data_IF_086258004305
#
_entry.id   IF_086258004305
#
_cell.length_a   1.000
_cell.length_b   1.000
_cell.length_c   1.000
_cell.angle_alpha   90.00
_cell.angle_beta   90.00
_cell.angle_gamma   90.00
#
_symmetry.space_group_name_H-M   'P 1'
#
loop_
_entity.id
_entity.type
_entity.pdbx_description
1 polymer ?
#
# COMPACT_ATOMS: atom_id res chain seq x y z
N UNK A 1 29.89 27.07 -12.93
CA UNK A 1 29.79 25.50 -13.10
C UNK A 1 29.38 24.71 -12.58
N UNK A 2 28.07 23.90 -13.25
CA UNK A 2 26.92 23.54 -12.75
C UNK A 2 27.65 21.74 -12.70
N UNK A 3 28.85 21.50 -12.31
CA UNK A 3 29.42 20.41 -12.71
C UNK A 3 30.10 20.32 -11.05
N UNK A 4 30.11 18.71 -10.57
CA UNK A 4 30.52 18.54 -8.73
C UNK A 4 31.79 18.63 -8.97
N UNK A 5 32.80 19.12 -8.50
CA UNK A 5 34.31 19.68 -8.63
C UNK A 5 34.83 18.59 -7.99
N UNK A 6 34.10 17.69 -7.06
CA UNK A 6 34.72 16.52 -6.37
C UNK A 6 33.61 15.58 -6.29
N UNK A 7 34.12 14.00 -6.61
CA UNK A 7 33.04 13.06 -5.71
C UNK A 7 32.62 12.96 -4.26
N UNK A 8 31.17 12.58 -4.00
CA UNK A 8 30.77 12.74 -2.94
C UNK A 8 31.01 11.81 -1.71
N UNK A 9 31.12 11.67 -0.87
CA UNK A 9 31.76 10.64 0.22
C UNK A 9 30.48 9.61 0.27
N UNK A 10 30.79 8.13 0.42
CA UNK A 10 29.81 7.43 0.52
C UNK A 10 28.78 7.66 1.47
N UNK A 11 29.63 8.03 3.25
CA UNK A 11 28.96 8.78 4.00
C UNK A 11 27.87 9.53 3.49
N UNK A 12 28.28 10.84 3.08
CA UNK A 12 27.03 11.73 2.35
C UNK A 12 25.67 11.28 1.47
N UNK A 13 26.43 10.01 0.43
CA UNK A 13 25.62 9.85 -0.11
C UNK A 13 24.32 9.10 0.76
N UNK A 14 24.98 8.00 2.13
CA UNK A 14 24.03 7.17 2.66
C UNK A 14 23.27 7.92 3.75
N UNK A 15 23.65 9.17 4.40
CA UNK A 15 23.33 9.68 4.88
C UNK A 15 22.07 10.48 4.09
N UNK A 16 22.12 10.99 2.96
CA UNK A 16 21.34 11.44 1.94
C UNK A 16 20.02 10.60 1.47
N UNK A 17 20.46 9.28 1.40
CA UNK A 17 19.35 7.76 1.53
C UNK A 17 18.88 7.03 2.62
N UNK A 18 19.45 7.95 3.49
CA UNK A 18 18.19 7.04 4.98
C UNK A 18 17.44 7.27 5.31
N UNK A 19 16.23 8.48 4.16
CA UNK A 19 15.31 8.95 4.78
C UNK A 19 14.18 8.32 3.22
N UNK A 20 15.06 7.54 2.15
CA UNK A 20 14.13 7.02 1.27
C UNK A 20 13.59 5.97 1.57
N UNK A 21 13.17 5.21 2.61
CA UNK A 21 12.51 4.54 2.96
C UNK A 21 10.89 4.02 2.38
N UNK A 22 10.37 3.24 2.34
CA UNK A 22 9.10 2.59 2.12
C UNK A 22 8.42 2.23 2.89
N UNK A 23 6.88 3.30 3.05
CA UNK A 23 6.02 2.99 3.93
C UNK A 23 5.21 1.83 3.74
N UNK A 24 4.74 1.12 4.90
CA UNK A 24 3.37 0.09 4.80
C UNK A 24 2.50 0.38 4.24
N UNK A 25 1.37 -0.41 3.75
CA UNK A 25 0.06 0.14 3.57
C UNK A 25 -0.74 -0.38 4.79
N UNK A 26 -1.57 0.41 5.36
CA UNK A 26 -2.46 0.51 6.41
C UNK A 26 -3.71 -0.63 5.71
N UNK A 27 -2.96 -2.00 6.67
CA UNK A 27 -3.98 -3.08 6.67
C UNK A 27 -4.69 -2.92 7.91
N UNK A 28 -6.39 -3.62 8.17
CA UNK A 28 -7.07 -3.68 8.47
C UNK A 28 -7.85 -4.90 8.53
N UNK A 29 -8.82 -5.79 9.47
CA UNK A 29 -9.28 -7.27 9.52
C UNK A 29 -10.98 -6.35 9.10
N UNK A 30 -11.42 -7.51 8.26
CA UNK A 30 -12.66 -6.96 8.47
C UNK A 30 -13.44 -8.24 9.31
N UNK A 31 -14.37 -7.56 10.29
CA UNK A 31 -15.01 -8.56 11.41
C UNK A 31 -16.10 -9.43 11.28
N UNK A 32 -16.41 -9.51 9.88
CA UNK A 32 -17.69 -10.25 9.70
C UNK A 32 -16.63 -11.54 8.66
N UNK A 33 -15.96 -10.92 7.89
CA UNK A 33 -14.75 -12.33 7.15
C UNK A 33 -13.76 -12.59 7.92
N UNK A 34 -13.62 -11.82 8.60
CA UNK A 34 -11.70 -12.04 9.34
C UNK A 34 -10.86 -11.94 7.84
N UNK A 35 -11.28 -11.24 7.12
CA UNK A 35 -9.56 -10.95 5.83
C UNK A 35 -9.34 -9.57 6.28
N UNK A 36 -7.80 -9.64 5.46
CA UNK A 36 -6.89 -8.67 5.58
C UNK A 36 -7.64 -8.06 4.76
N UNK A 37 -7.58 -6.80 4.68
CA UNK A 37 -8.35 -5.42 3.81
C UNK A 37 -7.17 -4.16 3.91
N UNK A 38 -7.28 -3.88 2.83
CA UNK A 38 -6.59 -2.28 2.88
C UNK A 38 -7.56 -1.37 3.63
N UNK A 39 -7.55 -0.48 4.23
CA UNK A 39 -7.85 0.29 5.36
C UNK A 39 -8.71 0.89 4.70
N UNK A 40 -10.19 1.03 5.08
CA UNK A 40 -11.18 1.95 4.17
C UNK A 40 -11.52 1.37 2.88
N UNK A 41 -11.29 0.48 2.16
CA UNK A 41 -11.67 -0.07 1.18
C UNK A 41 -12.28 -1.44 1.06
N UNK A 42 -13.59 -1.37 0.21
CA UNK A 42 -13.83 -3.01 0.30
C UNK A 42 -13.04 -4.05 -0.76
N UNK A 43 -13.16 -5.15 0.06
CA UNK A 43 -12.59 -5.96 -0.09
C UNK A 43 -13.31 -7.20 -0.87
N UNK A 44 -12.77 -8.29 -1.63
CA UNK A 44 -13.45 -9.14 -2.54
C UNK A 44 -13.52 -10.57 -1.54
N UNK A 45 -14.51 -11.43 -1.38
CA UNK A 45 -14.91 -12.23 -0.36
C UNK A 45 -15.73 -13.31 -1.34
N UNK A 46 -15.37 -14.52 -0.83
CA UNK A 46 -16.14 -15.70 -1.77
C UNK A 46 -16.81 -15.17 -3.09
N UNK A 47 -16.14 -14.03 -3.79
CA UNK A 47 -16.89 -13.04 -4.82
C UNK A 47 -17.64 -12.51 -4.71
N UNK A 48 -18.15 -12.10 -3.41
CA UNK A 48 -18.99 -10.79 -3.31
C UNK A 48 -17.84 -9.46 -2.85
N UNK A 49 -17.99 -8.27 -3.72
CA UNK A 49 -17.60 -6.93 -2.98
C UNK A 49 -18.23 -6.86 -1.51
N UNK A 50 -17.16 -6.76 -0.53
CA UNK A 50 -18.27 -6.99 0.82
C UNK A 50 -17.08 -5.47 1.30
N UNK A 51 -17.62 -4.72 2.25
CA UNK A 51 -17.23 -3.68 3.24
C UNK A 51 -18.24 -2.88 4.31
N UNK A 52 -17.34 -2.83 5.19
CA UNK A 52 -17.69 -2.94 6.72
C UNK A 52 -18.85 -4.43 6.74
N UNK A 53 -18.27 -5.13 6.62
CA UNK A 53 -19.22 -6.70 6.98
C UNK A 53 -20.64 -6.56 5.98
N UNK A 54 -20.95 -5.45 4.96
CA UNK A 54 -21.68 -5.89 4.08
C UNK A 54 -21.48 -6.39 3.16
N UNK A 55 -22.40 -6.89 1.83
CA UNK A 55 -22.22 -7.69 0.08
C UNK A 55 -22.78 -5.98 0.08
N UNK A 56 -21.52 -5.19 -0.43
CA UNK A 56 -21.72 -4.21 -1.58
C UNK A 56 -22.45 -4.62 -2.87
N UNK A 57 -21.57 -5.67 -3.52
CA UNK A 57 -22.18 -6.17 -4.30
C UNK A 57 -21.70 -7.68 -4.81
N UNK A 58 -22.83 -8.50 -4.77
CA UNK A 58 -22.76 -9.98 -5.50
C UNK A 58 -21.50 -10.35 -6.76
N UNK A 59 -21.50 -11.08 -6.58
CA UNK A 59 -20.85 -11.72 -8.35
C UNK A 59 -19.93 -10.54 -8.91
N UNK A 60 -19.25 -9.98 -7.72
CA UNK A 60 -18.23 -9.16 -8.43
C UNK A 60 -17.03 -9.35 -9.31
N UNK A 61 -17.26 -9.27 -10.87
CA UNK A 61 -16.35 -9.12 -11.60
C UNK A 61 -15.87 -7.91 -11.83
N UNK A 62 -14.13 -8.31 -12.09
CA UNK A 62 -13.47 -6.70 -11.96
C UNK A 62 -13.55 -6.68 -13.76
N UNK A 63 -14.48 -5.87 -14.40
CA UNK A 63 -14.15 -5.25 -15.92
C UNK A 63 -13.26 -4.98 -15.95
N UNK A 64 -11.95 -4.97 -16.99
CA UNK A 64 -11.04 -4.50 -17.12
C UNK A 64 -10.56 -3.07 -18.01
#
# INVERSE_FOLDING_TARGET
MAHPKRRHSTSRRDSRRAHDFLTGKQLGTDSSTGEIHQFHRAHVHEGNLVYRGKVVVENYSKTV
#
